data_IF_262636684465
#
_entry.id   IF_262636684465
#
_cell.length_a   1.000
_cell.length_b   1.000
_cell.length_c   1.000
_cell.angle_alpha   90.00
_cell.angle_beta   90.00
_cell.angle_gamma   90.00
#
_symmetry.space_group_name_H-M   'P 1'
#
loop_
_entity.id
_entity.type
_entity.pdbx_description
1 polymer ?
#
# COMPACT_ATOMS: atom_id res chain seq x y z
N UNK A 1 2.74 5.33 -5.00
CA UNK A 1 1.89 5.00 -4.35
C UNK A 1 2.20 5.44 -2.96
N UNK A 2 3.18 4.60 -2.54
CA UNK A 2 3.50 5.20 -1.09
C UNK A 2 4.47 6.35 -0.74
N UNK A 3 5.09 6.41 -1.59
CA UNK A 3 5.20 8.03 -1.57
C UNK A 3 4.61 8.99 -1.24
N UNK A 4 3.41 9.56 -2.09
CA UNK A 4 2.76 10.08 -2.27
C UNK A 4 1.91 9.97 -0.44
N UNK A 5 1.64 8.11 -0.54
CA UNK A 5 1.07 8.55 0.80
C UNK A 5 2.11 9.24 2.27
N UNK A 6 3.29 9.26 2.20
CA UNK A 6 4.58 9.26 2.84
C UNK A 6 4.17 10.57 2.98
N UNK A 7 4.36 11.54 1.72
CA UNK A 7 4.51 12.61 1.66
C UNK A 7 3.04 13.58 2.07
N UNK A 8 1.74 13.00 2.00
CA UNK A 8 0.70 12.97 2.24
C UNK A 8 0.44 13.25 3.73
N UNK A 9 1.04 12.19 4.31
CA UNK A 9 0.55 12.18 5.86
C UNK A 9 1.62 12.87 6.62
N UNK A 10 2.69 13.55 6.43
CA UNK A 10 3.64 14.57 6.60
C UNK A 10 3.33 15.68 6.61
N UNK A 11 2.54 16.44 5.42
CA UNK A 11 1.60 17.59 5.19
C UNK A 11 0.76 17.42 6.45
N UNK A 12 -0.63 16.65 6.26
CA UNK A 12 -1.77 16.45 7.10
C UNK A 12 -1.15 16.61 8.70
N UNK A 13 -0.23 15.89 9.40
CA UNK A 13 0.45 15.72 10.45
C UNK A 13 0.97 17.50 10.84
N UNK A 14 1.85 17.88 10.28
CA UNK A 14 2.57 19.01 10.21
C UNK A 14 1.20 19.97 10.21
N UNK A 15 0.65 19.77 9.24
CA UNK A 15 -0.63 21.05 9.43
C UNK A 15 -1.48 21.09 10.55
N UNK A 16 -2.16 19.93 10.93
CA UNK A 16 -2.36 19.94 12.36
C UNK A 16 -1.50 20.33 13.55
N UNK A 17 -0.43 20.10 13.84
CA UNK A 17 0.60 20.61 14.98
C UNK A 17 -0.03 22.46 14.74
N UNK A 18 0.73 22.67 13.37
CA UNK A 18 0.61 24.37 13.07
C UNK A 18 -0.94 24.85 13.36
N UNK A 19 -2.11 23.96 13.32
CA UNK A 19 -3.30 24.35 13.66
C UNK A 19 -3.91 24.55 14.71
N UNK A 20 -2.68 24.09 15.54
CA UNK A 20 -3.08 23.33 16.91
C UNK A 20 -4.22 22.85 17.47
N UNK A 21 -3.99 21.65 16.48
CA UNK A 21 -5.17 20.85 16.58
C UNK A 21 -4.72 19.22 17.40
N UNK A 22 -3.47 19.17 18.08
CA UNK A 22 -2.81 18.47 18.57
C UNK A 22 -1.67 19.74 19.05
N UNK A 23 -1.32 19.29 20.73
CA UNK A 23 -0.13 19.74 21.35
C UNK A 23 0.65 18.99 20.72
N UNK A 24 2.32 19.72 20.78
CA UNK A 24 3.64 18.36 20.33
C UNK A 24 3.98 17.76 21.32
N UNK A 25 3.92 18.04 22.73
CA UNK A 25 3.96 16.95 24.01
C UNK A 25 2.99 15.98 23.96
N UNK A 26 1.85 16.21 23.48
CA UNK A 26 1.50 14.44 23.09
C UNK A 26 1.61 13.87 22.10
N UNK A 27 2.34 14.31 20.98
CA UNK A 27 2.97 13.39 19.63
C UNK A 27 4.34 12.89 20.34
N UNK A 28 5.20 13.61 21.39
CA UNK A 28 6.45 13.03 22.03
C UNK A 28 5.84 11.78 22.37
N UNK A 29 4.73 11.85 23.26
CA UNK A 29 4.42 10.69 24.35
C UNK A 29 3.55 9.60 23.28
N UNK A 30 3.60 9.34 22.26
CA UNK A 30 2.85 8.94 21.63
C UNK A 30 1.14 9.09 21.73
N UNK A 31 0.70 9.52 22.91
CA UNK A 31 -0.80 10.26 22.95
C UNK A 31 -1.50 11.33 21.91
N UNK A 32 -0.47 11.77 21.01
CA UNK A 32 -1.40 12.57 20.20
C UNK A 32 -2.63 11.95 19.17
N UNK A 33 -3.54 13.07 19.94
CA UNK A 33 -4.99 12.26 18.88
C UNK A 33 -5.14 12.94 17.80
N UNK A 34 -4.86 12.49 16.28
CA UNK A 34 -4.61 12.92 15.15
C UNK A 34 -5.68 13.40 14.38
N UNK A 35 -5.94 14.21 13.75
CA UNK A 35 -7.88 14.47 12.93
C UNK A 35 -7.65 13.09 12.45
N UNK A 36 -8.81 12.95 11.71
CA UNK A 36 -9.35 12.48 11.02
C UNK A 36 -8.73 11.46 10.05
N UNK A 37 -8.60 12.95 9.10
CA UNK A 37 -7.39 13.00 7.64
C UNK A 37 -5.94 12.14 8.07
N UNK A 38 -5.59 13.00 9.04
CA UNK A 38 -3.93 12.72 9.19
C UNK A 38 -3.86 10.63 9.65
N UNK A 39 -5.05 10.35 10.43
CA UNK A 39 -5.54 9.56 11.04
C UNK A 39 -5.63 8.34 9.50
N UNK A 40 -6.62 8.33 8.55
CA UNK A 40 -6.74 8.21 7.42
C UNK A 40 -5.85 7.50 6.45
N UNK A 41 -5.29 8.80 6.22
CA UNK A 41 -3.50 9.15 5.55
C UNK A 41 -2.78 7.92 5.70
N UNK A 42 -2.50 8.07 7.62
CA UNK A 42 -1.34 7.07 8.21
C UNK A 42 -1.86 5.43 8.29
N UNK A 43 -2.91 5.10 8.00
CA UNK A 43 -3.78 4.02 8.15
C UNK A 43 -3.38 3.32 7.07
N UNK A 44 -3.62 4.31 5.44
CA UNK A 44 -3.62 3.86 4.15
C UNK A 44 -2.03 3.45 3.49
N UNK A 45 -1.06 4.49 4.45
CA UNK A 45 0.57 4.13 3.97
C UNK A 45 0.88 3.21 4.91
N UNK A 46 0.38 2.37 6.19
CA UNK A 46 1.09 1.24 6.79
C UNK A 46 0.32 0.38 5.91
N UNK A 47 -0.97 0.54 5.17
CA UNK A 47 -1.48 -0.87 4.98
C UNK A 47 -0.64 -1.42 3.29
N UNK A 48 0.08 0.10 2.70
CA UNK A 48 0.66 0.30 1.51
C UNK A 48 1.95 -0.46 1.76
N UNK A 49 2.43 -0.54 3.33
CA UNK A 49 3.80 -1.23 3.50
C UNK A 49 3.73 -2.86 4.11
N UNK A 50 2.29 -3.25 3.81
CA UNK A 50 2.49 -4.84 4.19
C UNK A 50 2.69 -5.53 3.26
N UNK A 51 1.89 -5.23 2.34
CA UNK A 51 1.68 -6.28 1.19
C UNK A 51 2.95 -5.76 0.12
N UNK A 52 3.14 -4.50 0.22
CA UNK A 52 3.85 -4.59 -1.64
C UNK A 52 5.88 -5.26 -1.28
N UNK A 53 5.92 -5.20 -0.23
CA UNK A 53 7.30 -5.93 -0.11
C UNK A 53 6.98 -7.14 -0.27
N UNK A 54 6.22 -7.93 -0.47
CA UNK A 54 5.75 -9.27 -0.83
C UNK A 54 6.20 -9.17 -2.41
N UNK A 55 5.46 -8.40 -2.90
CA UNK A 55 5.20 -8.31 -4.60
C UNK A 55 7.06 -7.72 -4.91
N UNK A 56 7.64 -6.59 -3.94
CA UNK A 56 9.17 -6.26 -4.81
C UNK A 56 9.45 -7.97 -4.31
N UNK A 57 9.83 -8.75 -3.87
CA UNK A 57 10.28 -10.00 -3.36
C UNK A 57 10.30 -10.95 -4.83
N UNK A 58 9.37 -11.06 -4.73
CA UNK A 58 8.62 -12.07 -6.32
C UNK A 58 9.25 -11.44 -7.51
N UNK A 59 8.71 -10.53 -7.40
CA UNK A 59 9.63 -9.34 -8.46
C UNK A 59 10.88 -9.25 -9.41
N UNK A 60 12.01 -9.55 -7.48
CA UNK A 60 13.17 -9.61 -7.99
C UNK A 60 13.69 -10.75 -8.38
N UNK A 61 12.64 -11.53 -7.81
CA UNK A 61 12.92 -13.24 -7.88
C UNK A 61 12.70 -13.70 -9.31
N UNK A 62 11.87 -13.49 -9.50
CA UNK A 62 11.39 -13.47 -11.49
C UNK A 62 12.51 -13.01 -12.55
N UNK A 63 13.03 -11.60 -11.76
CA UNK A 63 13.95 -11.41 -12.62
C UNK A 63 15.57 -11.79 -12.51
N UNK A 64 15.73 -12.50 -11.45
CA UNK A 64 17.49 -13.20 -11.51
C UNK A 64 16.63 -14.64 -11.90
N UNK A 65 15.54 -15.01 -11.77
CA UNK A 65 15.23 -16.79 -12.39
C UNK A 65 15.33 -16.51 -14.05
N UNK A 66 15.39 -15.39 -14.65
CA UNK A 66 14.99 -14.97 -15.72
C UNK A 66 13.67 -15.40 -16.32
N UNK A 67 12.87 -15.68 -15.24
CA UNK A 67 11.03 -15.99 -15.46
C UNK A 67 10.27 -14.94 -15.75
N UNK A 68 10.67 -13.52 -15.69
CA UNK A 68 9.55 -12.89 -15.48
C UNK A 68 8.65 -12.23 -17.37
N UNK A 69 7.96 -13.05 -17.62
CA UNK A 69 7.84 -13.13 -19.02
C UNK A 69 6.48 -12.31 -18.84
N UNK A 70 5.55 -12.14 -19.96
CA UNK A 70 4.45 -11.51 -20.44
C UNK A 70 3.19 -11.98 -19.15
N UNK A 71 3.12 -12.77 -19.12
CA UNK A 71 2.12 -13.28 -17.90
C UNK A 71 2.54 -12.95 -16.64
N UNK A 72 3.76 -12.73 -16.19
CA UNK A 72 4.14 -12.32 -14.83
C UNK A 72 4.06 -10.45 -14.95
N UNK A 73 4.53 -10.15 -16.04
CA UNK A 73 4.09 -8.79 -16.43
C UNK A 73 2.82 -8.14 -16.23
N UNK A 74 2.03 -8.83 -16.71
CA UNK A 74 0.81 -8.80 -16.64
C UNK A 74 -0.04 -9.01 -15.35
N UNK A 75 0.28 -9.75 -14.30
CA UNK A 75 0.38 -9.89 -12.77
C UNK A 75 0.48 -8.85 -12.34
N UNK A 76 1.74 -8.53 -12.78
CA UNK A 76 2.72 -7.43 -12.10
C UNK A 76 1.97 -5.86 -11.88
N UNK A 77 1.11 -5.72 -13.41
CA UNK A 77 -0.02 -4.28 -13.70
C UNK A 77 -1.16 -4.68 -12.91
N UNK A 78 -1.48 -5.25 -12.98
CA UNK A 78 -2.88 -6.13 -12.65
C UNK A 78 -3.15 -5.42 -10.78
N UNK A 79 -1.67 -5.93 -10.68
CA UNK A 79 -1.69 -5.34 -8.75
C UNK A 79 -1.23 -4.35 -8.48
N UNK A 80 -0.11 -3.39 -9.60
CA UNK A 80 -0.43 -2.17 -9.76
C UNK A 80 -1.46 -1.49 -9.40
N UNK A 81 -2.18 -1.56 -10.17
CA UNK A 81 -3.53 -0.97 -10.59
C UNK A 81 -4.13 -1.47 -9.38
N UNK A 82 -4.44 -2.40 -8.77
CA UNK A 82 -5.32 -2.66 -7.44
C UNK A 82 -4.85 -2.12 -6.10
N UNK A 83 -3.60 -1.40 -5.94
CA UNK A 83 -2.86 -0.82 -5.17
C UNK A 83 -3.26 0.62 -5.18
N UNK A 84 -3.52 1.13 -6.62
CA UNK A 84 -3.86 2.26 -6.87
C UNK A 84 -5.08 2.26 -6.55
N UNK A 85 -6.14 1.81 -6.77
CA UNK A 85 -7.36 2.00 -6.55
C UNK A 85 -7.81 1.27 -5.67
N UNK A 86 -7.40 0.82 -4.54
CA UNK A 86 -7.57 0.60 -2.72
C UNK A 86 -6.76 2.03 -2.31
N UNK A 87 -5.76 2.15 -2.49
CA UNK A 87 -5.36 3.79 -2.09
C UNK A 87 -6.66 5.08 -2.44
N UNK A 88 -6.79 4.79 -3.90
CA UNK A 88 -7.63 6.35 -3.97
C UNK A 88 -8.83 6.03 -2.94
N UNK A 89 -9.93 4.52 -2.54
CA UNK A 89 -11.15 4.28 -2.27
C UNK A 89 -10.39 4.91 -0.52
N UNK A 90 -9.64 4.43 -0.15
CA UNK A 90 -9.08 4.34 1.40
C UNK A 90 -8.91 6.06 1.46
N UNK A 91 -8.23 6.89 0.65
CA UNK A 91 -8.09 7.91 1.12
C UNK A 91 -8.95 9.18 0.67
N UNK A 92 -10.47 9.24 -0.05
CA UNK A 92 -11.05 9.75 -0.64
C UNK A 92 -12.55 9.18 0.09
N UNK A 93 -13.31 8.26 -0.58
CA UNK A 93 -14.43 7.74 -0.12
C UNK A 93 -14.43 6.92 1.29
N UNK A 94 -13.35 6.39 1.61
CA UNK A 94 -13.05 5.56 2.76
C UNK A 94 -14.72 4.47 2.78
N UNK A 95 -14.72 4.04 2.02
CA UNK A 95 -15.86 3.13 1.96
C UNK A 95 -15.33 1.47 1.93
N UNK A 96 -15.63 0.92 2.82
CA UNK A 96 -15.01 -0.34 3.06
C UNK A 96 -15.68 -1.24 2.48
N UNK A 97 -17.04 -1.19 1.94
CA UNK A 97 -17.32 -2.24 0.86
C UNK A 97 -16.86 -2.14 -0.09
N UNK A 98 -15.88 -1.07 -0.99
CA UNK A 98 -15.19 -1.19 -2.14
C UNK A 98 -13.66 -0.89 -1.82
N UNK A 99 -13.46 -0.87 -0.20
CA UNK A 99 -12.16 -1.09 -0.16
C UNK A 99 -11.56 -2.66 -0.03
N UNK A 100 -12.29 -3.44 1.23
CA UNK A 100 -11.91 -4.78 1.15
C UNK A 100 -11.77 -5.55 -0.42
N UNK A 101 -12.90 -5.38 -1.39
CA UNK A 101 -12.42 -6.08 -2.43
C UNK A 101 -11.24 -5.43 -3.19
N UNK A 102 -10.95 -4.20 -3.41
CA UNK A 102 -9.70 -3.97 -3.55
C UNK A 102 -8.54 -4.56 -3.40
N UNK A 103 -8.08 -4.54 -1.88
CA UNK A 103 -7.48 -5.24 -1.10
C UNK A 103 -7.14 -6.75 -1.33
N UNK A 104 -8.23 -7.60 -1.53
CA UNK A 104 -8.40 -8.36 -1.82
C UNK A 104 -8.25 -8.96 -2.92
N UNK A 105 -8.48 -8.35 -4.21
CA UNK A 105 -7.94 -8.79 -5.53
C UNK A 105 -6.71 -8.88 -5.56
N UNK A 106 -5.83 -7.07 -5.42
CA UNK A 106 -4.57 -7.43 -4.87
C UNK A 106 -3.48 -8.46 -4.32
N UNK A 107 -4.17 -9.39 -2.91
CA UNK A 107 -3.41 -10.33 -2.44
C UNK A 107 -3.58 -11.40 -3.25
N UNK A 108 -4.89 -11.98 -4.04
CA UNK A 108 -5.12 -13.03 -5.17
C UNK A 108 -4.00 -12.90 -6.09
N UNK A 109 -3.92 -11.59 -6.83
CA UNK A 109 -3.02 -11.54 -7.99
C UNK A 109 -2.03 -11.48 -7.60
N UNK A 110 -1.19 -11.21 -6.14
CA UNK A 110 -0.01 -11.66 -5.41
C UNK A 110 0.04 -12.99 -5.69
N UNK A 111 -0.63 -13.80 -4.80
CA UNK A 111 -0.70 -14.93 -5.03
C UNK A 111 -0.25 -15.67 -6.21
N UNK A 112 -0.83 -15.22 -7.35
CA UNK A 112 -1.06 -15.93 -8.64
C UNK A 112 0.26 -15.30 -9.33
N UNK A 113 1.50 -14.31 -8.52
CA UNK A 113 2.59 -14.20 -9.23
C UNK A 113 3.32 -15.29 -8.54
N UNK A 114 3.14 -15.32 -7.72
CA UNK A 114 3.90 -16.86 -6.71
C UNK A 114 4.04 -17.69 -6.76
N UNK A 115 2.63 -18.02 -7.45
CA UNK A 115 2.57 -19.51 -8.05
C UNK A 115 3.12 -19.59 -9.43
N UNK A 116 3.06 -18.33 -10.13
CA UNK A 116 3.77 -18.77 -11.72
C UNK A 116 4.79 -18.62 -11.14
N UNK A 117 5.55 -17.90 -10.65
CA UNK A 117 6.98 -17.82 -10.11
C UNK A 117 7.65 -19.54 -10.08
N UNK A 118 7.01 -19.93 -8.81
CA UNK A 118 7.47 -21.57 -8.36
C UNK A 118 6.89 -22.33 -9.51
N UNK A 119 6.51 -22.09 -10.62
CA UNK A 119 6.34 -22.80 -11.70
C UNK A 119 7.21 -23.12 -12.91
N UNK A 120 7.62 -21.53 -13.32
CA UNK A 120 8.46 -21.45 -14.21
C UNK A 120 10.06 -21.97 -13.73
N UNK A 121 10.06 -21.88 -12.66
CA UNK A 121 11.66 -22.31 -12.28
C UNK A 121 11.82 -23.64 -12.05
N UNK A 122 10.32 -24.25 -11.62
CA UNK A 122 10.92 -25.76 -11.70
C UNK A 122 10.78 -26.58 -13.21
N UNK A 123 9.73 -26.26 -14.11
CA UNK A 123 9.17 -26.37 -15.31
C UNK A 123 9.79 -25.84 -16.32
#
# INVERSE_FOLDING_TARGET
>A
MTFILLFWMGRERYAAIARKEIDVQDVVFGDGKWPKKARQVAASFHNQLEIPPLFYLVSVLALIAETAGPAFLALAWAFVISRIAHMAIHVTSNDVKLRGPAYVIGVFVLMAMWVDLGFSVIF
#
